data_IF_783638654506
#
_entry.id   IF_783638654506
#
_cell.length_a   1.000
_cell.length_b   1.000
_cell.length_c   1.000
_cell.angle_alpha   90.00
_cell.angle_beta   90.00
_cell.angle_gamma   90.00
#
_symmetry.space_group_name_H-M   'P 1'
#
loop_
_entity.id
_entity.type
_entity.pdbx_description
1 polymer ?
#
# COMPACT_ATOMS: atom_id res chain seq x y z
N UNK A 1 10.15 -26.03 -56.52
CA UNK A 1 8.53 -25.31 -56.08
C UNK A 1 8.60 -25.64 -54.24
N UNK A 2 9.37 -24.51 -53.85
CA UNK A 2 8.78 -24.89 -52.40
C UNK A 2 7.58 -23.98 -51.80
N UNK A 3 6.72 -24.26 -51.54
CA UNK A 3 5.89 -23.94 -51.28
C UNK A 3 6.12 -23.65 -49.88
N UNK A 4 6.07 -22.40 -49.46
CA UNK A 4 5.73 -22.19 -47.83
C UNK A 4 4.12 -21.50 -47.97
N UNK A 5 3.78 -22.26 -46.39
CA UNK A 5 2.53 -22.18 -46.20
C UNK A 5 2.65 -21.50 -45.20
N UNK A 6 1.85 -20.75 -44.65
CA UNK A 6 2.04 -19.94 -43.09
C UNK A 6 0.76 -19.96 -42.57
N UNK A 7 0.86 -20.62 -41.42
CA UNK A 7 -0.52 -20.45 -40.69
C UNK A 7 -0.59 -19.51 -39.32
N UNK A 8 -1.26 -18.25 -39.84
CA UNK A 8 -1.17 -17.21 -38.61
C UNK A 8 -2.83 -17.62 -38.08
N UNK A 9 -3.11 -17.84 -36.51
CA UNK A 9 -3.75 -17.49 -35.72
C UNK A 9 -4.17 -16.18 -35.47
N UNK A 10 -4.67 -16.06 -35.55
CA UNK A 10 -5.69 -14.14 -34.69
C UNK A 10 -6.10 -14.57 -34.01
N UNK A 11 -5.72 -14.28 -32.37
CA UNK A 11 -6.52 -14.43 -31.23
C UNK A 11 -7.02 -12.64 -30.88
N UNK A 12 -8.74 -12.54 -31.18
CA UNK A 12 -8.64 -11.47 -30.90
C UNK A 12 -9.20 -11.60 -29.66
N UNK A 13 -8.45 -10.99 -28.49
CA UNK A 13 -9.57 -10.12 -27.07
C UNK A 13 -10.15 -9.29 -26.89
N UNK A 14 -10.90 -9.08 -26.95
CA UNK A 14 -11.97 -7.99 -26.92
C UNK A 14 -11.65 -6.65 -25.46
N UNK A 15 -11.27 -7.87 -24.39
CA UNK A 15 -11.24 -7.26 -23.42
C UNK A 15 -10.03 -6.70 -22.67
N UNK A 16 -8.59 -6.97 -23.71
CA UNK A 16 -7.34 -6.86 -23.43
C UNK A 16 -6.73 -5.91 -24.30
N UNK A 17 -7.61 -5.20 -25.66
CA UNK A 17 -6.78 -4.58 -26.49
C UNK A 17 -5.61 -4.49 -26.91
N UNK A 18 -4.94 -6.04 -27.53
CA UNK A 18 -4.32 -6.43 -28.17
C UNK A 18 -4.70 -7.74 -29.04
N UNK A 19 -3.96 -7.78 -30.27
CA UNK A 19 -3.82 -8.93 -31.01
C UNK A 19 -2.63 -9.52 -31.01
N UNK A 20 -2.84 -11.11 -30.48
CA UNK A 20 -1.89 -12.26 -30.64
C UNK A 20 -1.58 -12.91 -31.93
N UNK A 21 -0.56 -12.59 -32.64
CA UNK A 21 -0.52 -13.48 -33.98
C UNK A 21 0.64 -14.21 -33.74
N UNK A 22 0.31 -15.73 -33.77
CA UNK A 22 1.21 -16.73 -33.79
C UNK A 22 1.23 -17.20 -35.32
N UNK A 23 2.46 -17.13 -35.92
CA UNK A 23 3.21 -17.84 -36.95
C UNK A 23 3.87 -18.89 -36.77
N UNK A 24 3.49 -19.77 -37.20
CA UNK A 24 4.22 -20.62 -37.54
C UNK A 24 4.60 -21.65 -39.08
N UNK A 25 6.04 -21.00 -39.73
CA UNK A 25 6.66 -21.59 -40.54
C UNK A 25 7.21 -23.10 -40.46
N UNK A 26 6.24 -23.88 -41.50
CA UNK A 26 7.19 -25.15 -41.73
C UNK A 26 7.67 -25.81 -43.02
N UNK A 27 8.68 -25.96 -43.50
CA UNK A 27 9.26 -26.37 -44.48
C UNK A 27 8.68 -27.80 -44.89
N UNK A 28 8.26 -27.93 -46.12
CA UNK A 28 7.96 -29.75 -46.53
C UNK A 28 8.75 -29.91 -47.64
N UNK A 29 10.02 -30.74 -47.54
CA UNK A 29 10.25 -31.50 -48.71
C UNK A 29 9.56 -32.36 -49.24
N UNK A 30 8.92 -31.73 -50.46
CA UNK A 30 8.19 -33.12 -51.32
C UNK A 30 7.00 -33.96 -51.54
N UNK A 31 6.50 -33.99 -50.18
CA UNK A 31 5.33 -34.91 -50.03
C UNK A 31 4.10 -34.24 -49.44
N UNK A 32 2.98 -33.62 -49.74
CA UNK A 32 1.77 -33.32 -48.37
C UNK A 32 1.56 -34.25 -47.67
N UNK A 33 2.24 -34.31 -46.62
CA UNK A 33 1.65 -34.16 -44.75
C UNK A 33 0.50 -33.15 -44.70
N UNK A 34 -1.03 -34.05 -44.46
CA UNK A 34 -1.68 -33.11 -43.98
C UNK A 34 -1.40 -33.25 -42.04
N UNK A 35 -1.57 -32.02 -41.59
CA UNK A 35 -0.91 -31.79 -40.25
C UNK A 35 -1.24 -32.73 -39.61
N UNK A 36 -1.04 -33.61 -39.06
CA UNK A 36 -2.02 -34.64 -37.84
C UNK A 36 -2.90 -33.90 -36.69
N UNK A 37 -3.79 -34.10 -36.65
CA UNK A 37 -4.90 -33.38 -35.84
C UNK A 37 -3.99 -33.15 -34.25
N UNK A 38 -3.08 -33.98 -34.27
CA UNK A 38 -2.79 -34.12 -32.86
C UNK A 38 -1.25 -33.09 -32.74
N UNK A 39 -0.81 -32.63 -33.45
CA UNK A 39 -0.09 -31.39 -33.11
C UNK A 39 -0.58 -30.31 -33.40
N UNK A 40 -2.15 -30.16 -34.36
CA UNK A 40 -2.77 -28.65 -33.88
C UNK A 40 -3.30 -28.65 -32.20
N UNK A 41 -3.83 -29.96 -32.00
CA UNK A 41 -3.79 -29.93 -30.37
C UNK A 41 -3.20 -29.92 -29.48
N UNK A 42 -1.73 -30.07 -29.81
CA UNK A 42 -0.84 -29.83 -28.35
C UNK A 42 -0.15 -28.50 -29.08
N UNK A 43 -0.40 -27.89 -29.69
CA UNK A 43 -0.23 -26.54 -30.39
C UNK A 43 -1.29 -25.46 -29.59
N UNK A 44 -2.61 -25.87 -29.71
CA UNK A 44 -4.16 -24.64 -29.37
C UNK A 44 -3.89 -24.96 -27.37
N UNK A 45 -2.95 -26.70 -27.27
CA UNK A 45 -2.83 -26.80 -25.41
C UNK A 45 -1.63 -26.01 -25.02
N UNK A 46 -0.51 -25.79 -25.63
CA UNK A 46 0.62 -24.96 -25.10
C UNK A 46 -0.28 -23.73 -25.07
N UNK A 47 -0.54 -23.02 -26.51
CA UNK A 47 -1.07 -21.78 -26.65
C UNK A 47 -2.07 -21.31 -25.01
N UNK A 48 -2.68 -22.18 -24.83
CA UNK A 48 -4.35 -22.16 -23.56
C UNK A 48 -3.34 -22.54 -22.77
N UNK A 49 -2.04 -23.04 -22.75
CA UNK A 49 -1.80 -23.03 -21.11
C UNK A 49 -0.67 -21.96 -20.95
N UNK A 50 -0.21 -21.17 -21.90
CA UNK A 50 0.34 -20.04 -22.19
C UNK A 50 -0.17 -18.85 -21.80
N UNK A 51 -1.26 -18.67 -22.66
CA UNK A 51 -2.37 -17.88 -22.23
C UNK A 51 -2.50 -18.06 -20.74
N UNK A 52 -3.03 -18.99 -19.89
CA UNK A 52 -3.66 -18.88 -18.95
C UNK A 52 -2.35 -18.98 -17.47
N UNK A 53 -1.45 -19.29 -17.72
CA UNK A 53 0.07 -18.78 -17.29
C UNK A 53 0.21 -17.54 -17.36
N UNK A 54 0.16 -17.14 -18.51
CA UNK A 54 0.44 -15.25 -18.63
C UNK A 54 -0.98 -14.69 -18.25
N UNK A 55 -2.02 -15.01 -18.05
CA UNK A 55 -3.11 -13.99 -17.86
C UNK A 55 -2.95 -13.99 -16.21
N UNK A 56 -2.22 -15.87 -15.70
CA UNK A 56 -2.40 -15.48 -14.38
C UNK A 56 -0.89 -14.71 -13.40
N UNK A 57 0.00 -14.69 -14.68
CA UNK A 57 1.46 -14.10 -14.26
C UNK A 57 0.51 -12.19 -14.26
N UNK A 58 0.35 -12.01 -15.79
CA UNK A 58 -0.73 -10.64 -15.51
C UNK A 58 -1.61 -10.42 -15.02
N UNK A 59 -1.54 -10.41 -13.68
CA UNK A 59 -2.64 -10.14 -12.24
C UNK A 59 -2.03 -8.65 -12.21
N UNK A 60 -2.02 -7.51 -12.67
CA UNK A 60 -1.47 -5.97 -12.64
C UNK A 60 -1.71 -6.11 -10.90
N UNK A 61 -1.12 -5.87 -9.63
CA UNK A 61 -1.66 -6.02 -8.10
C UNK A 61 -2.24 -4.47 -8.29
N UNK A 62 -3.42 -3.99 -8.05
CA UNK A 62 -3.37 -2.96 -7.76
C UNK A 62 -2.67 -2.46 -6.16
N UNK A 63 -2.25 -1.44 -5.57
CA UNK A 63 -1.68 -1.29 -4.34
C UNK A 63 -2.24 -0.65 -3.97
N UNK A 64 -2.41 -0.61 -3.32
CA UNK A 64 -3.18 0.17 -1.55
C UNK A 64 -2.36 0.33 -0.47
N UNK A 65 -1.98 2.03 -0.13
CA UNK A 65 -1.40 2.55 0.73
C UNK A 65 -2.01 2.36 1.69
N UNK A 66 -2.20 1.97 3.07
CA UNK A 66 -3.32 2.63 4.44
C UNK A 66 -2.63 3.28 5.07
N UNK A 67 -2.36 5.00 5.53
CA UNK A 67 -1.72 5.96 6.16
C UNK A 67 -2.15 5.88 7.06
N UNK A 68 -1.98 5.31 8.23
CA UNK A 68 -2.16 5.30 9.49
C UNK A 68 -1.07 5.75 11.02
N UNK A 69 -1.95 6.04 11.82
CA UNK A 69 -1.09 6.27 13.15
C UNK A 69 -1.84 7.45 13.95
N UNK A 70 -0.98 7.50 15.27
CA UNK A 70 -2.13 8.77 15.96
C UNK A 70 -2.09 10.07 15.69
N UNK A 71 -2.90 10.54 15.73
CA UNK A 71 -3.60 11.97 16.16
C UNK A 71 -2.08 12.77 16.17
N UNK A 72 -2.15 13.77 15.23
CA UNK A 72 -0.98 14.96 14.98
C UNK A 72 -0.03 13.96 14.76
N UNK A 73 0.28 12.92 14.42
CA UNK A 73 1.82 12.06 13.60
C UNK A 73 2.01 12.84 12.33
N UNK A 74 1.13 12.95 11.61
CA UNK A 74 1.26 14.06 10.25
C UNK A 74 0.76 12.86 8.81
N UNK A 75 -0.23 12.31 9.43
CA UNK A 75 -0.79 11.82 8.03
C UNK A 75 -0.98 12.28 7.10
N UNK A 76 -1.84 13.50 6.98
CA UNK A 76 -2.36 14.32 6.35
C UNK A 76 -1.26 14.92 5.31
N UNK A 77 0.14 15.95 6.11
CA UNK A 77 0.76 16.16 5.79
C UNK A 77 1.83 15.41 4.49
N UNK A 78 2.04 14.07 5.32
CA UNK A 78 2.81 13.22 4.85
C UNK A 78 2.11 12.55 3.19
N UNK A 79 0.51 12.62 3.29
CA UNK A 79 -0.09 12.31 2.27
C UNK A 79 0.26 13.47 1.10
N UNK A 80 0.68 14.76 1.49
CA UNK A 80 0.37 16.13 0.29
C UNK A 80 1.72 16.07 -0.26
N UNK A 81 2.56 15.50 0.82
CA UNK A 81 4.00 15.67 0.49
C UNK A 81 4.63 14.23 -0.68
N UNK A 82 3.76 13.31 -0.21
CA UNK A 82 4.11 12.22 -1.61
C UNK A 82 3.16 12.23 -2.49
N UNK A 83 2.22 13.17 -2.61
CA UNK A 83 1.73 13.49 -3.67
C UNK A 83 2.37 14.41 -4.53
N UNK A 84 2.82 15.75 -4.00
CA UNK A 84 3.74 16.46 -4.73
C UNK A 84 5.25 15.72 -5.16
N UNK A 85 5.70 14.73 -4.50
CA UNK A 85 7.22 14.08 -5.16
C UNK A 85 6.74 13.01 -6.35
N UNK A 86 5.44 12.35 -6.35
CA UNK A 86 4.68 11.48 -7.26
C UNK A 86 4.62 12.38 -8.36
N UNK A 87 3.64 13.43 -8.47
CA UNK A 87 3.68 14.48 -9.30
C UNK A 87 5.17 14.63 -10.43
N UNK A 88 6.45 15.22 -9.54
CA UNK A 88 7.32 15.48 -9.75
C UNK A 88 8.02 14.57 -10.66
N UNK A 89 8.01 13.36 -10.75
CA UNK A 89 8.54 11.89 -10.69
C UNK A 89 7.45 11.74 -11.68
N UNK A 90 6.44 11.79 -12.34
CA UNK A 90 5.42 11.68 -13.43
C UNK A 90 4.81 10.30 -12.69
N UNK A 91 4.66 9.89 -11.28
CA UNK A 91 3.87 8.35 -11.00
C UNK A 91 2.75 8.93 -10.52
N UNK A 92 1.63 8.24 -11.34
CA UNK A 92 0.39 8.88 -10.86
C UNK A 92 0.01 8.26 -8.87
N UNK A 93 -0.47 9.05 -8.58
CA UNK A 93 -1.13 8.62 -7.34
C UNK A 93 -2.60 9.24 -7.22
N UNK A 94 -3.35 8.44 -6.22
CA UNK A 94 -4.43 9.06 -5.72
C UNK A 94 -4.82 9.18 -4.79
N UNK A 95 -5.15 9.77 -4.04
CA UNK A 95 -5.35 9.58 -2.31
C UNK A 95 -6.86 9.56 -2.54
N UNK A 96 -7.31 9.11 -1.20
CA UNK A 96 -8.50 9.00 -1.13
C UNK A 96 -9.02 9.31 0.68
N UNK A 97 -9.71 10.12 1.30
CA UNK A 97 -9.90 10.63 2.49
C UNK A 97 -10.82 9.55 2.80
N UNK A 98 -10.14 9.05 4.53
CA UNK A 98 -11.04 8.68 5.01
C UNK A 98 -11.25 8.91 6.45
N UNK A 99 -10.68 10.44 6.73
CA UNK A 99 -11.03 11.25 7.82
C UNK A 99 -12.00 11.93 7.73
N UNK A 100 -13.38 11.34 8.24
CA UNK A 100 -14.69 12.56 8.37
C UNK A 100 -14.74 13.52 9.38
N UNK A 101 -13.19 14.09 9.75
CA UNK A 101 -12.96 15.23 10.74
C UNK A 101 -11.82 16.41 9.88
N UNK A 102 -11.86 15.56 8.47
CA UNK A 102 -10.28 16.33 7.65
C UNK A 102 -11.56 17.63 7.26
N UNK A 103 -10.88 19.16 7.65
CA UNK A 103 -11.50 20.48 7.22
C UNK A 103 -10.59 20.86 5.49
N UNK A 104 -9.48 20.47 5.14
CA UNK A 104 -8.49 21.05 4.36
C UNK A 104 -7.73 19.87 3.91
N UNK A 105 -7.44 20.51 2.58
CA UNK A 105 -6.61 19.11 1.67
C UNK A 105 -5.81 20.27 0.81
N UNK A 106 -4.57 19.63 0.91
CA UNK A 106 -3.56 20.63 0.16
C UNK A 106 -3.06 19.55 -1.37
N UNK A 107 -3.85 19.17 -1.36
CA UNK A 107 -3.86 17.83 -2.79
C UNK A 107 -5.05 17.65 -3.36
N UNK A 108 -5.30 16.87 -4.50
CA UNK A 108 -6.49 16.90 -4.26
C UNK A 108 -7.35 15.12 -4.09
N UNK A 109 -8.60 15.62 -3.68
CA UNK A 109 -8.81 14.38 -3.49
C UNK A 109 -9.79 13.17 -4.38
N UNK A 110 -9.06 12.14 -4.52
CA UNK A 110 -10.12 11.01 -5.46
C UNK A 110 -11.62 10.52 -5.21
N UNK A 111 -11.58 10.27 -3.66
CA UNK A 111 -12.35 10.06 -3.16
C UNK A 111 -12.75 10.46 -1.57
N UNK A 112 -13.80 11.33 -0.85
CA UNK A 112 -13.98 11.23 -0.17
C UNK A 112 -15.05 10.86 1.07
N UNK A 113 -15.20 10.44 2.20
CA UNK A 113 -15.48 9.59 3.14
C UNK A 113 -16.82 10.97 3.61
N UNK A 114 -16.33 11.81 3.54
CA UNK A 114 -17.19 12.93 3.75
C UNK A 114 -18.65 13.38 2.70
N UNK A 115 -18.59 12.79 1.50
CA UNK A 115 -19.71 12.58 0.86
C UNK A 115 -20.84 11.38 1.02
N UNK A 116 -20.21 10.94 1.93
CA UNK A 116 -20.88 9.73 2.04
C UNK A 116 -21.70 9.81 3.69
N UNK A 117 -20.63 10.66 4.40
CA UNK A 117 -21.08 11.10 5.93
C UNK A 117 -19.82 12.21 6.52
N UNK A 118 -20.29 12.98 7.02
CA UNK A 118 -19.32 14.25 7.89
C UNK A 118 -19.46 13.73 8.86
N UNK A 119 -18.62 14.36 10.28
CA UNK A 119 -18.37 14.27 11.52
C UNK A 119 -19.10 15.39 12.16
N UNK A 120 -19.35 16.56 11.20
CA UNK A 120 -20.58 17.63 11.97
C UNK A 120 -21.64 17.24 11.89
N UNK A 121 -22.26 16.63 10.93
CA UNK A 121 -23.66 16.13 10.91
C UNK A 121 -23.77 15.47 11.76
N UNK A 122 -22.77 14.06 11.95
CA UNK A 122 -23.22 13.40 13.10
C UNK A 122 -23.68 13.86 14.33
N UNK A 123 -22.57 14.64 15.03
CA UNK A 123 -22.62 15.29 15.87
C UNK A 123 -23.47 16.14 16.09
N UNK A 124 -24.46 16.72 15.08
CA UNK A 124 -25.35 17.99 15.17
C UNK A 124 -26.74 16.61 15.21
N UNK A 125 -26.92 15.87 14.49
CA UNK A 125 -28.02 15.01 14.75
C UNK A 125 -28.00 14.23 15.51
N UNK A 126 -27.38 13.56 15.78
CA UNK A 126 -27.34 12.10 16.90
C UNK A 126 -26.92 12.56 18.16
N UNK A 127 -26.53 14.10 18.52
CA UNK A 127 -25.58 14.65 19.99
C UNK A 127 -24.50 13.56 20.30
N UNK A 128 -23.95 13.23 19.78
CA UNK A 128 -22.71 12.67 19.45
C UNK A 128 -21.25 13.67 19.98
N UNK A 129 -20.82 12.81 21.02
CA UNK A 129 -19.15 13.83 21.09
C UNK A 129 -18.24 13.31 19.95
N UNK A 130 -17.20 14.14 19.59
CA UNK A 130 -16.42 14.18 18.17
C UNK A 130 -15.81 12.75 18.68
N UNK A 131 -15.76 11.95 19.04
CA UNK A 131 -14.77 10.52 19.31
C UNK A 131 -15.99 9.36 18.96
N UNK A 132 -17.21 9.75 19.97
CA UNK A 132 -17.94 8.83 19.34
C UNK A 132 -18.83 8.85 17.87
N UNK A 133 -19.41 10.38 17.31
CA UNK A 133 -19.52 10.77 16.08
C UNK A 133 -18.30 10.14 14.90
N UNK A 134 -17.08 9.80 15.32
CA UNK A 134 -16.22 9.24 14.02
C UNK A 134 -16.10 7.70 14.46
N UNK A 135 -16.24 7.14 15.78
CA UNK A 135 -16.91 5.76 15.66
C UNK A 135 -18.20 5.21 14.81
N UNK A 136 -19.17 6.15 14.82
CA UNK A 136 -20.11 6.42 13.98
C UNK A 136 -20.09 6.16 12.08
N UNK A 137 -19.41 7.50 12.20
CA UNK A 137 -18.92 7.49 10.95
C UNK A 137 -18.18 6.21 10.22
N UNK A 138 -17.32 5.86 11.08
CA UNK A 138 -16.29 4.70 10.47
C UNK A 138 -17.33 3.13 10.93
N UNK A 139 -18.16 3.19 11.97
CA UNK A 139 -19.27 1.96 11.23
C UNK A 139 -20.20 2.11 9.90
N UNK A 140 -20.25 3.25 9.97
CA UNK A 140 -21.69 3.67 8.41
C UNK A 140 -20.53 3.47 7.22
N UNK A 141 -19.22 3.58 6.96
CA UNK A 141 -18.75 3.13 6.00
C UNK A 141 -18.44 1.33 5.48
N UNK A 142 -17.96 0.91 6.93
CA UNK A 142 -18.29 -0.82 7.29
C UNK A 142 -19.39 -1.11 6.70
N UNK A 143 -20.70 -0.36 6.68
CA UNK A 143 -21.99 -0.56 6.29
C UNK A 143 -22.00 -0.18 4.73
N UNK A 144 -21.37 0.60 4.23
CA UNK A 144 -21.52 0.99 2.93
C UNK A 144 -20.17 0.65 2.09
N UNK A 145 -19.82 -0.67 2.52
CA UNK A 145 -18.56 -0.92 1.77
C UNK A 145 -18.76 -1.46 0.26
N UNK A 146 -19.54 -2.41 0.07
CA UNK A 146 -20.33 -2.68 -1.00
C UNK A 146 -21.02 -2.33 -1.95
N UNK A 147 -21.22 -0.81 -1.56
CA UNK A 147 -21.94 -0.01 -2.54
C UNK A 147 -21.83 1.13 -2.41
N UNK A 148 -20.99 1.80 -1.39
CA UNK A 148 -20.30 3.08 -1.76
C UNK A 148 -18.57 2.96 -2.09
N UNK A 149 -18.09 2.14 -1.40
CA UNK A 149 -16.50 1.63 -1.82
C UNK A 149 -16.22 1.05 -3.22
N UNK A 150 -17.05 0.23 -3.28
CA UNK A 150 -17.13 -0.90 -4.47
C UNK A 150 -17.23 0.29 -6.04
N UNK A 151 -18.16 1.36 -5.96
CA UNK A 151 -18.55 1.97 -7.19
C UNK A 151 -17.83 3.39 -7.04
N UNK A 152 -16.68 3.69 -6.30
CA UNK A 152 -15.86 4.99 -5.68
C UNK A 152 -14.46 3.98 -6.58
N UNK A 153 -14.18 2.49 -6.23
CA UNK A 153 -13.10 2.31 -7.16
C UNK A 153 -12.91 1.39 -7.63
N UNK A 154 -14.28 1.43 -8.86
CA UNK A 154 -14.64 1.04 -9.94
C UNK A 154 -14.34 2.27 -11.14
N UNK A 155 -14.38 3.36 -10.45
CA UNK A 155 -13.78 4.58 -11.25
C UNK A 155 -12.26 4.61 -11.65
N UNK A 156 -11.71 3.66 -10.79
CA UNK A 156 -9.95 3.52 -10.87
C UNK A 156 -9.48 2.07 -11.44
N UNK A 157 -8.51 2.61 -12.22
CA UNK A 157 -7.39 1.26 -12.80
C UNK A 157 -6.94 0.15 -12.05
N UNK A 158 -6.68 -1.03 -12.15
CA UNK A 158 -6.24 -2.22 -11.64
C UNK A 158 -4.34 -1.77 -11.05
N UNK A 159 -4.11 -1.08 -11.88
CA UNK A 159 -2.77 -0.65 -11.96
C UNK A 159 -2.63 1.12 -11.14
N UNK A 160 -3.44 1.49 -10.51
CA UNK A 160 -3.83 2.48 -10.16
C UNK A 160 -2.77 2.34 -8.36
N UNK A 161 -2.23 3.74 -8.34
CA UNK A 161 -1.71 3.61 -7.27
C UNK A 161 -2.64 4.61 -5.90
N UNK A 162 -3.02 3.83 -5.11
CA UNK A 162 -4.66 5.02 -3.71
C UNK A 162 -3.42 4.56 -2.69
N UNK A 163 -3.69 5.88 -2.13
CA UNK A 163 -3.19 6.20 -0.52
C UNK A 163 -4.58 6.71 -0.37
N UNK A 164 -5.24 5.38 1.42
CA UNK A 164 -6.28 5.97 2.09
C UNK A 164 -5.46 7.04 3.34
N UNK A 165 -5.53 8.40 3.31
CA UNK A 165 -5.58 8.77 4.58
C UNK A 165 -6.40 8.66 5.54
N UNK A 166 -5.90 7.95 6.55
CA UNK A 166 -7.08 7.61 8.05
C UNK A 166 -7.23 8.53 8.96
N UNK A 167 -8.27 8.22 9.37
CA UNK A 167 -8.34 9.42 11.05
C UNK A 167 -7.45 8.78 12.05
N UNK A 168 -6.78 9.79 12.51
CA UNK A 168 -5.73 9.69 13.82
C UNK A 168 -6.26 8.90 14.72
N UNK A 169 -7.40 8.55 15.38
CA UNK A 169 -8.04 8.15 16.69
C UNK A 169 -7.51 6.51 16.81
N UNK A 170 -6.94 6.23 18.16
CA UNK A 170 -6.78 5.19 18.71
C UNK A 170 -7.76 4.45 18.49
N UNK A 171 -8.62 4.43 18.77
CA UNK A 171 -9.37 3.87 19.36
C UNK A 171 -10.13 2.75 18.34
N UNK A 172 -10.16 3.25 16.99
CA UNK A 172 -10.11 2.66 15.48
C UNK A 172 -8.92 1.78 15.49
N UNK A 173 -8.26 1.73 16.41
CA UNK A 173 -6.90 0.46 15.98
C UNK A 173 -6.94 -0.24 17.45
N UNK A 174 -8.09 -0.25 18.10
CA UNK A 174 -7.84 -0.74 19.73
C UNK A 174 -9.03 -1.64 19.42
N UNK A 175 -10.29 -1.03 19.57
CA UNK A 175 -11.40 -1.58 19.92
C UNK A 175 -12.42 -1.45 18.85
N UNK A 176 -12.75 -1.47 17.70
CA UNK A 176 -13.73 -1.46 17.04
C UNK A 176 -12.96 -2.55 15.71
N UNK A 177 -13.66 -3.27 15.05
CA UNK A 177 -12.87 -4.36 13.75
C UNK A 177 -12.78 -3.23 12.08
N UNK A 178 -13.77 -2.24 12.29
CA UNK A 178 -14.17 -1.22 11.39
C UNK A 178 -13.12 -1.64 9.89
N UNK A 179 -12.13 -1.04 10.46
CA UNK A 179 -10.73 -0.82 9.97
C UNK A 179 -9.86 -2.07 9.23
N UNK A 180 -10.31 -3.31 10.08
CA UNK A 180 -9.65 -4.40 9.53
C UNK A 180 -10.78 -4.95 8.66
N UNK A 181 -12.18 -4.92 8.69
CA UNK A 181 -12.75 -5.35 7.84
C UNK A 181 -12.61 -4.96 6.44
N UNK A 182 -12.60 -3.35 7.06
CA UNK A 182 -11.90 -2.13 5.57
C UNK A 182 -10.60 -2.97 4.93
N UNK A 183 -10.00 -3.62 5.55
CA UNK A 183 -8.89 -4.20 4.75
C UNK A 183 -9.10 -5.50 4.28
N UNK A 184 -9.48 -5.97 5.03
CA UNK A 184 -9.78 -7.89 4.64
C UNK A 184 -11.00 -7.45 3.22
N UNK A 185 -12.39 -6.72 3.12
CA UNK A 185 -12.86 -6.32 1.78
C UNK A 185 -11.58 -5.35 0.72
N UNK A 186 -10.34 -4.90 0.86
CA UNK A 186 -9.44 -4.99 -0.32
C UNK A 186 -9.02 -6.04 -0.71
N UNK A 187 -8.85 -6.75 0.67
CA UNK A 187 -8.11 -8.06 -0.06
C UNK A 187 -8.77 -8.90 -0.46
N UNK A 188 -10.15 -9.22 -0.25
CA UNK A 188 -11.13 -9.68 -1.01
C UNK A 188 -11.37 -9.58 -2.70
N UNK A 189 -11.26 -7.92 -3.07
CA UNK A 189 -11.30 -7.54 -4.04
C UNK A 189 -9.55 -7.56 -4.70
N UNK A 190 -8.55 -8.79 -4.74
CA UNK A 190 -7.01 -8.85 -4.34
C UNK A 190 -6.39 -7.75 -4.74
N UNK A 191 -6.65 -6.93 -3.89
CA UNK A 191 -5.63 -5.63 -3.54
C UNK A 191 -4.60 -6.36 -2.45
N UNK A 192 -3.75 -5.45 -3.14
CA UNK A 192 -2.28 -5.94 -1.95
C UNK A 192 -2.11 -4.61 -1.31
N UNK A 193 -2.68 -4.57 -0.45
CA UNK A 193 -2.53 -3.29 0.79
C UNK A 193 -1.45 -3.58 2.03
N UNK A 194 -0.85 -2.43 2.08
CA UNK A 194 0.64 -2.48 3.18
C UNK A 194 0.08 -0.72 4.20
N UNK A 195 0.06 -1.17 5.47
CA UNK A 195 -0.04 -0.48 6.04
C UNK A 195 1.40 0.70 6.26
N UNK A 196 1.19 2.00 6.04
CA UNK A 196 2.21 3.29 6.46
C UNK A 196 2.11 3.93 7.92
N UNK A 197 3.03 3.50 8.86
CA UNK A 197 2.82 3.67 10.29
C UNK A 197 3.55 5.06 10.61
N UNK A 198 2.65 5.99 11.12
CA UNK A 198 3.78 7.47 10.96
C UNK A 198 3.66 7.44 12.63
N UNK A 199 4.21 7.85 13.40
CA UNK A 199 4.68 8.09 14.45
C UNK A 199 5.73 9.40 14.77
N UNK A 200 5.20 10.12 15.25
CA UNK A 200 6.29 11.46 15.79
C UNK A 200 7.57 11.40 16.40
N UNK A 201 8.65 11.75 15.89
CA UNK A 201 9.70 12.03 16.44
C UNK A 201 9.93 12.36 18.02
N UNK A 202 9.11 12.89 18.01
CA UNK A 202 8.99 12.92 19.95
C UNK A 202 9.09 11.39 21.12
N UNK A 203 8.22 10.60 19.97
CA UNK A 203 8.57 9.26 20.82
C UNK A 203 9.39 8.47 20.71
N UNK A 204 10.77 9.27 19.46
CA UNK A 204 12.14 8.82 20.24
C UNK A 204 13.02 9.68 21.02
N UNK A 205 12.61 10.50 22.26
CA UNK A 205 13.26 10.87 23.06
C UNK A 205 13.81 10.39 24.43
N UNK A 206 13.52 9.16 24.85
CA UNK A 206 13.26 8.23 25.82
C UNK A 206 12.81 7.45 25.62
N UNK A 207 13.79 5.97 26.29
CA UNK A 207 13.27 4.87 25.98
C UNK A 207 12.14 4.01 26.59
N UNK A 208 11.38 4.91 27.10
CA UNK A 208 9.73 4.90 27.87
C UNK A 208 9.06 4.89 26.51
N UNK A 209 9.44 6.33 26.04
CA UNK A 209 8.00 6.49 24.99
C UNK A 209 8.12 5.74 23.45
N UNK A 210 9.95 5.30 23.19
CA UNK A 210 10.33 4.69 22.30
C UNK A 210 9.29 2.99 22.21
N UNK A 211 9.60 2.63 23.48
CA UNK A 211 8.97 1.20 23.27
C UNK A 211 7.49 1.30 23.71
N UNK A 212 6.39 2.39 23.87
CA UNK A 212 5.37 2.63 24.01
C UNK A 212 5.13 2.60 21.82
N UNK A 213 5.83 3.31 21.79
CA UNK A 213 5.34 3.53 19.69
C UNK A 213 5.77 2.23 19.66
N UNK A 214 6.62 1.63 19.83
CA UNK A 214 6.52 0.26 19.03
C UNK A 214 5.81 -0.54 19.22
N UNK A 215 5.27 -0.52 20.69
CA UNK A 215 4.19 -1.20 21.17
C UNK A 215 2.80 -0.55 20.75
N UNK A 216 2.84 -0.05 20.14
CA UNK A 216 1.56 1.22 20.02
C UNK A 216 1.28 0.57 18.12
N UNK A 217 2.68 0.59 17.62
CA UNK A 217 2.91 0.13 16.11
C UNK A 217 2.55 -1.59 16.01
N UNK A 218 3.33 -2.03 16.63
CA UNK A 218 2.57 -3.65 16.69
C UNK A 218 1.02 -4.00 17.08
N UNK A 219 0.80 -3.64 18.34
CA UNK A 219 -1.05 -3.77 18.26
C UNK A 219 -1.63 -2.94 17.17
N UNK A 220 -1.26 -2.26 16.56
CA UNK A 220 -1.77 -2.32 14.73
C UNK A 220 -1.60 -3.24 13.97
N UNK A 221 -0.19 -3.82 13.62
CA UNK A 221 0.12 -4.60 13.26
C UNK A 221 -0.88 -5.94 13.46
N UNK A 222 -0.66 -6.42 14.19
CA UNK A 222 -1.82 -7.30 14.84
C UNK A 222 -3.14 -7.55 15.01
N UNK A 223 -4.19 -6.73 14.98
CA UNK A 223 -4.82 -5.61 14.68
C UNK A 223 -4.80 -5.73 12.98
N UNK A 224 -4.49 -5.17 12.18
CA UNK A 224 -4.78 -5.05 10.57
C UNK A 224 -4.49 -6.34 10.06
N UNK A 225 -3.28 -7.46 10.50
CA UNK A 225 -3.12 -8.58 9.81
C UNK A 225 -1.97 -7.64 8.18
N UNK A 226 -1.49 -6.69 8.52
CA UNK A 226 -0.81 -6.31 7.57
C UNK A 226 0.51 -6.07 6.96
N UNK A 227 1.80 -6.08 6.41
CA UNK A 227 2.71 -6.00 6.48
C UNK A 227 2.71 -3.87 6.83
N UNK A 228 3.31 -3.75 7.85
CA UNK A 228 4.19 -2.58 8.50
C UNK A 228 5.35 -1.74 7.95
N UNK A 229 5.16 -0.31 6.65
CA UNK A 229 6.28 0.20 6.96
C UNK A 229 6.01 1.49 7.76
N UNK A 230 7.08 1.26 9.01
CA UNK A 230 7.00 2.34 9.77
C UNK A 230 7.86 3.66 9.45
N UNK A 231 6.99 4.79 10.01
CA UNK A 231 7.50 5.89 9.83
C UNK A 231 8.30 6.82 10.84
N UNK A 232 9.04 7.49 11.11
CA UNK A 232 9.23 8.04 11.92
C UNK A 232 9.39 9.72 11.31
N UNK A 233 7.80 10.42 12.01
CA UNK A 233 7.37 11.90 11.10
C UNK A 233 8.53 12.84 11.69
N UNK A 234 8.60 14.12 11.18
CA UNK A 234 8.54 15.41 11.74
C UNK A 234 10.22 15.10 11.96
N UNK A 235 11.14 14.81 11.38
CA UNK A 235 12.49 14.75 11.76
C UNK A 235 13.46 16.06 11.40
N UNK A 236 12.45 16.72 10.80
CA UNK A 236 13.02 18.55 10.63
C UNK A 236 13.04 19.19 11.95
N UNK A 237 12.04 18.75 12.60
CA UNK A 237 12.10 19.50 14.24
C UNK A 237 12.85 19.17 15.36
N UNK A 238 13.51 17.44 14.73
CA UNK A 238 14.52 17.10 16.14
C UNK A 238 15.85 18.02 15.93
N UNK A 239 16.30 18.37 17.11
CA UNK A 239 17.49 19.14 17.15
C UNK A 239 18.41 18.20 17.53
N UNK A 240 18.54 17.21 18.33
CA UNK A 240 19.69 16.11 18.59
C UNK A 240 19.37 14.86 17.96
N UNK A 241 19.74 15.00 16.76
CA UNK A 241 20.03 13.86 15.64
C UNK A 241 20.66 12.25 16.20
N UNK A 242 21.77 13.01 17.38
CA UNK A 242 22.56 11.25 18.05
C UNK A 242 22.05 10.78 18.73
N UNK A 243 21.04 11.56 19.26
CA UNK A 243 20.37 10.91 20.43
C UNK A 243 18.76 10.11 19.55
N UNK A 244 18.40 10.32 18.48
CA UNK A 244 17.78 9.29 17.80
C UNK A 244 18.63 8.22 16.72
N UNK A 245 19.31 8.35 16.64
CA UNK A 245 20.71 7.52 16.19
C UNK A 245 20.74 6.11 17.14
N UNK A 246 20.18 6.13 18.31
CA UNK A 246 20.85 5.32 19.25
C UNK A 246 19.36 4.77 19.37
N UNK A 247 18.08 5.19 18.80
CA UNK A 247 16.69 4.41 19.18
C UNK A 247 16.27 4.04 17.32
N UNK A 248 16.69 4.37 16.44
CA UNK A 248 16.37 4.01 14.97
C UNK A 248 17.57 2.46 14.88
N UNK A 249 18.70 2.38 15.69
CA UNK A 249 19.42 1.09 15.34
C UNK A 249 19.80 0.66 17.04
N UNK A 250 18.00 0.30 17.70
CA UNK A 250 18.33 -0.04 19.32
C UNK A 250 18.97 -1.11 19.74
N UNK A 251 19.86 -1.40 20.28
CA UNK A 251 20.96 -2.41 21.32
C UNK A 251 19.80 -3.04 22.47
N UNK A 252 19.36 -4.06 22.21
CA UNK A 252 18.49 -4.63 23.42
C UNK A 252 19.03 -4.11 24.75
N UNK A 253 20.22 -4.74 24.97
CA UNK A 253 21.38 -4.61 26.40
C UNK A 253 21.00 -3.27 26.53
N UNK A 254 21.45 -1.78 26.35
CA UNK A 254 21.42 -0.61 26.43
C UNK A 254 19.61 -0.23 26.90
N UNK A 255 19.06 -0.40 25.57
CA UNK A 255 17.21 -0.07 25.98
C UNK A 255 17.01 -0.94 27.79
N UNK A 256 17.01 -2.00 27.93
CA UNK A 256 17.12 -2.77 28.75
C UNK A 256 17.57 -1.97 30.03
N UNK A 257 19.37 -1.80 30.10
CA UNK A 257 19.15 -0.87 30.89
C UNK A 257 18.71 0.31 31.66
N UNK A 258 18.65 0.95 30.35
CA UNK A 258 17.89 2.41 30.51
C UNK A 258 16.74 2.51 31.05
N UNK A 259 15.72 1.48 30.18
CA UNK A 259 14.55 1.63 31.47
C UNK A 259 14.25 1.02 32.37
N UNK A 260 15.45 0.30 33.04
CA UNK A 260 15.30 -0.51 34.51
C UNK A 260 16.13 0.72 35.20
N UNK A 261 16.55 1.74 34.42
CA UNK A 261 16.94 3.39 35.40
C UNK A 261 15.82 4.23 35.47
N UNK A 262 14.77 3.68 34.59
CA UNK A 262 13.84 4.66 34.85
C UNK A 262 12.58 4.60 35.28
N UNK A 263 12.39 3.13 35.32
CA UNK A 263 11.27 1.95 35.85
C UNK A 263 11.82 1.21 37.40
N UNK A 264 10.46 1.50 38.12
CA UNK A 264 10.79 0.89 39.40
C UNK A 264 11.15 -0.86 39.30
N UNK A 265 11.68 -1.45 40.07
CA UNK A 265 12.86 -2.57 40.27
C UNK A 265 11.72 -3.59 40.12
N UNK A 266 10.76 -3.65 41.03
CA UNK A 266 9.98 -4.46 40.31
C UNK A 266 9.36 -5.20 38.91
N UNK A 267 9.44 -3.79 38.00
CA UNK A 267 9.22 -4.09 36.74
C UNK A 267 9.92 -4.85 36.07
N UNK A 268 11.80 -5.09 36.52
CA UNK A 268 12.65 -5.69 35.74
C UNK A 268 12.20 -6.68 34.86
N UNK A 269 11.67 -7.84 34.96
CA UNK A 269 10.67 -8.61 34.66
C UNK A 269 9.94 -8.78 33.39
N UNK A 270 9.08 -7.43 33.41
CA UNK A 270 8.09 -6.86 32.09
C UNK A 270 9.32 -6.05 31.33
N UNK A 271 10.11 -5.76 32.10
CA UNK A 271 10.96 -4.65 31.15
C UNK A 271 12.08 -5.80 30.08
N UNK A 272 12.19 -6.89 31.17
CA UNK A 272 12.99 -7.92 30.16
C UNK A 272 12.15 -8.36 28.53
N UNK A 273 11.16 -8.83 29.04
CA UNK A 273 10.23 -9.37 28.22
C UNK A 273 9.66 -8.26 26.84
N UNK A 274 8.92 -6.89 27.31
CA UNK A 274 9.08 -5.94 26.41
C UNK A 274 9.75 -5.97 25.37
N UNK A 275 11.49 -5.67 26.18
CA UNK A 275 12.77 -5.44 25.02
C UNK A 275 12.86 -7.37 24.38
N UNK A 276 12.53 -8.01 24.99
CA UNK A 276 12.63 -9.64 23.83
C UNK A 276 11.94 -9.34 22.90
N UNK A 277 10.32 -8.96 22.60
CA UNK A 277 9.31 -8.76 21.86
C UNK A 277 9.96 -7.49 20.95
N UNK A 278 10.34 -6.69 21.16
CA UNK A 278 10.86 -5.56 20.25
C UNK A 278 12.08 -6.20 19.33
N UNK A 279 12.81 -6.66 19.84
CA UNK A 279 13.85 -7.43 19.82
C UNK A 279 13.51 -8.47 18.74
N UNK A 280 12.61 -9.15 19.29
CA UNK A 280 12.30 -10.59 18.29
C UNK A 280 11.75 -10.56 17.03
N UNK A 281 11.12 -9.71 16.77
CA UNK A 281 10.27 -9.30 15.29
C UNK A 281 11.45 -8.61 14.16
N UNK A 282 11.90 -8.13 15.00
CA UNK A 282 13.15 -7.05 14.17
C UNK A 282 12.10 -5.79 13.54
N UNK A 283 11.28 -5.42 14.68
CA UNK A 283 10.01 -4.87 14.68
C UNK A 283 10.50 -3.67 14.64
N UNK A 284 9.71 -2.18 13.79
CA UNK A 284 10.22 -1.02 13.69
C UNK A 284 11.07 -0.16 13.59
N UNK A 285 11.87 -1.37 12.82
CA UNK A 285 12.99 -0.38 11.79
C UNK A 285 11.83 0.70 11.64
N UNK A 286 12.44 2.12 12.01
CA UNK A 286 11.63 3.26 11.74
C UNK A 286 12.49 3.77 10.94
N UNK A 287 11.94 4.54 9.41
CA UNK A 287 12.26 4.73 8.82
C UNK A 287 11.97 6.77 8.46
N UNK A 288 13.15 6.97 9.29
CA UNK A 288 13.08 8.42 9.26
C UNK A 288 12.79 9.65 8.36
N UNK A 289 11.49 10.27 8.70
CA UNK A 289 10.97 10.96 6.97
C UNK A 289 11.46 12.69 7.84
N UNK A 290 11.73 13.39 7.11
CA UNK A 290 12.47 14.82 6.85
C UNK A 290 11.92 15.44 5.10
N UNK A 291 10.33 16.02 5.79
CA UNK A 291 9.53 16.41 4.60
C UNK A 291 10.56 17.56 3.80
N UNK A 292 11.55 18.44 4.54
CA UNK A 292 12.43 19.19 3.79
C UNK A 292 13.54 18.66 2.78
N UNK A 293 13.26 17.01 3.00
CA UNK A 293 14.53 16.38 2.08
C UNK A 293 13.78 16.24 0.96
N UNK A 294 13.82 16.11 -0.22
CA UNK A 294 13.22 14.96 -1.32
C UNK A 294 13.11 13.52 -1.51
N UNK A 295 14.70 13.47 -1.40
CA UNK A 295 15.72 12.10 -1.12
C UNK A 295 14.73 11.07 -0.08
N UNK A 296 14.45 11.86 1.56
CA UNK A 296 14.10 11.54 2.65
C UNK A 296 12.61 10.69 1.83
N UNK A 297 11.34 11.74 1.31
CA UNK A 297 10.49 10.97 0.72
C UNK A 297 10.83 10.12 -0.35
N UNK A 298 11.67 10.16 -1.27
CA UNK A 298 12.35 9.08 -1.83
C UNK A 298 11.93 7.65 -1.85
N UNK A 299 13.29 7.90 -0.34
CA UNK A 299 13.85 6.91 0.31
C UNK A 299 12.66 5.71 0.69
N UNK A 300 11.75 6.76 1.74
CA UNK A 300 10.38 5.99 1.82
C UNK A 300 9.27 5.70 0.84
N UNK A 301 9.22 6.12 -0.08
CA UNK A 301 8.51 5.12 -1.41
C UNK A 301 9.33 3.96 -1.45
N UNK A 302 10.71 4.58 -1.90
CA UNK A 302 11.29 2.78 -2.07
C UNK A 302 11.24 1.71 -1.07
N UNK A 303 11.26 1.85 0.43
CA UNK A 303 10.95 0.66 1.09
C UNK A 303 9.42 0.58 1.05
N UNK A 304 8.48 0.91 0.86
CA UNK A 304 6.90 0.75 0.42
C UNK A 304 6.90 0.08 -0.60
N UNK A 305 7.79 0.55 -1.87
CA UNK A 305 7.91 -0.19 -3.07
C UNK A 305 8.39 -1.61 -2.71
N UNK A 306 9.22 -2.07 -2.40
CA UNK A 306 9.82 -2.80 -2.01
C UNK A 306 9.32 -3.87 -1.19
N UNK A 307 8.26 -3.52 0.19
CA UNK A 307 7.52 -3.84 1.13
C UNK A 307 6.26 -4.36 0.48
N UNK A 308 6.15 -3.75 -0.59
CA UNK A 308 5.06 -4.29 -1.78
C UNK A 308 4.97 -5.53 -3.11
N UNK A 309 6.23 -4.87 -3.44
CA UNK A 309 6.96 -5.60 -4.82
C UNK A 309 6.27 -4.72 -5.87
N UNK A 310 6.23 -3.56 -5.96
CA UNK A 310 5.72 -2.42 -6.78
C UNK A 310 6.74 -2.30 -7.38
N UNK A 311 6.35 -2.38 -8.83
CA UNK A 311 7.21 -2.60 -10.10
C UNK A 311 8.18 -3.50 -10.37
N UNK A 312 8.14 -4.27 -9.93
CA UNK A 312 8.70 -6.08 -10.01
C UNK A 312 7.72 -7.01 -11.37
N UNK A 313 6.88 -6.27 -11.60
CA UNK A 313 5.71 -6.98 -12.90
C UNK A 313 5.71 -5.93 -13.85
N UNK A 314 6.38 -4.64 -13.36
CA UNK A 314 6.15 -3.71 -14.15
C UNK A 314 6.84 -3.91 -15.66
N UNK A 315 6.30 -4.85 -16.64
CA UNK A 315 6.96 -4.50 -18.14
C UNK A 315 6.87 -3.53 -18.78
N UNK A 316 7.77 -3.37 -19.08
CA UNK A 316 8.59 -1.58 -19.53
C UNK A 316 7.43 -1.30 -20.80
N UNK A 317 6.30 -0.39 -20.50
CA UNK A 317 5.55 -0.19 -21.11
C UNK A 317 6.00 0.73 -22.23
N UNK A 318 6.61 -0.01 -23.18
CA UNK A 318 6.89 0.57 -24.38
C UNK A 318 6.10 1.49 -24.90
N UNK A 319 6.10 2.60 -24.87
CA UNK A 319 5.26 3.97 -25.57
C UNK A 319 5.21 3.47 -27.32
N UNK A 320 4.73 3.03 -27.65
CA UNK A 320 4.60 3.07 -29.30
C UNK A 320 4.72 4.47 -29.62
N UNK A 321 6.05 4.49 -29.79
CA UNK A 321 6.38 5.76 -30.89
C UNK A 321 5.87 5.45 -32.43
N UNK A 322 4.72 6.38 -32.39
CA UNK A 322 3.92 6.51 -33.84
C UNK A 322 4.65 6.98 -34.72
N UNK A 323 4.91 6.61 -36.04
CA UNK A 323 5.69 6.71 -36.52
C UNK A 323 5.18 7.97 -37.26
N UNK A 324 6.01 8.96 -37.24
CA UNK A 324 5.78 10.41 -38.00
C UNK A 324 5.29 9.62 -39.98
N UNK A 325 4.00 10.09 -40.01
CA UNK A 325 3.43 9.87 -41.14
C UNK A 325 4.45 10.99 -42.30
N UNK A 326 5.82 10.38 -42.82
CA UNK A 326 6.19 10.40 -44.12
C UNK A 326 5.53 11.05 -45.80
N UNK A 327 4.88 11.77 -45.52
CA UNK A 327 4.20 12.22 -46.56
C UNK A 327 4.52 13.59 -47.43
#
# INVERSE_FOLDING_TARGET
MVIENTLELVIDSPEMGYIVTLDASYESRGEKRIMNYSYILSLLFAAAVWCTAYAAVAVTRAFRLLVIGPAGSGKSTYCSSLYQHCETVRRSINIVNLDPAAENFDYPVAMDIRELISLDDVMEELGLGPNGGLIYCMEHLEENLHDWLDEELDNYLDDDYLVFDCPGQIELFSHVPVLRNFVDHLKRKNFNVCAVYLVDSQFMTDVTKFISGCMASLSAMVQLELPHVNILSKMDLVRNKKGIEDYLYPEPKVLLSELNQRMAPQFQKLNKSLIELVDEYNMVSFVPLDLRKESSIRYVLSEIDNSIQYGEDADVKVKDFDPEDDD
#
